data_IF_304922088707
#
_entry.id   IF_304922088707
#
_cell.length_a   1.000
_cell.length_b   1.000
_cell.length_c   1.000
_cell.angle_alpha   90.00
_cell.angle_beta   90.00
_cell.angle_gamma   90.00
#
_symmetry.space_group_name_H-M   'P 1'
#
loop_
_entity.id
_entity.type
_entity.pdbx_description
1 polymer ?
#
# COMPACT_ATOMS: atom_id res chain seq x y z
N UNK A 1 -10.76 -3.94 -9.04
CA UNK A 1 -10.06 -2.65 -9.19
C UNK A 1 -8.40 -2.68 -9.06
N UNK A 2 -8.12 -2.61 -9.90
CA UNK A 2 -6.02 -2.31 -10.11
C UNK A 2 -5.71 -1.41 -9.04
N UNK A 3 -4.41 -1.86 -8.40
CA UNK A 3 -4.05 -1.52 -7.42
C UNK A 3 -2.62 -0.87 -7.98
N UNK A 4 -2.13 0.78 -7.37
CA UNK A 4 -1.38 1.04 -8.00
C UNK A 4 -0.39 0.91 -6.98
N UNK A 5 0.86 0.14 -7.12
CA UNK A 5 1.68 0.44 -6.14
C UNK A 5 3.21 0.89 -6.31
N UNK A 6 3.36 2.26 -6.05
CA UNK A 6 4.27 3.02 -6.50
C UNK A 6 5.70 2.57 -5.57
N UNK A 7 6.63 2.11 -6.47
CA UNK A 7 7.76 1.42 -5.66
C UNK A 7 9.34 1.69 -6.63
N UNK A 8 10.05 1.81 -5.83
CA UNK A 8 11.26 1.97 -6.46
C UNK A 8 12.28 0.68 -6.85
N UNK A 9 12.56 0.62 -8.36
CA UNK A 9 13.48 -0.02 -8.80
C UNK A 9 14.54 -0.55 -8.08
N UNK A 10 15.45 -1.04 -8.72
CA UNK A 10 16.99 -1.62 -8.25
C UNK A 10 17.57 -0.30 -8.11
N UNK A 11 17.62 0.71 -7.22
CA UNK A 11 18.60 2.06 -6.69
C UNK A 11 19.04 1.74 -5.58
N UNK A 12 20.30 2.77 -5.22
CA UNK A 12 20.88 2.58 -4.10
C UNK A 12 20.14 3.00 -2.53
N UNK A 13 18.80 2.89 -2.27
CA UNK A 13 18.21 2.81 -1.40
C UNK A 13 18.31 2.01 -0.22
N UNK A 14 18.18 2.36 1.16
CA UNK A 14 18.55 1.29 2.32
C UNK A 14 17.96 -0.09 2.50
N UNK A 15 18.32 -0.49 2.54
CA UNK A 15 17.94 -1.83 3.30
C UNK A 15 16.59 -2.45 3.56
N UNK A 16 16.40 -1.25 4.53
CA UNK A 16 14.60 -1.42 4.93
C UNK A 16 13.76 -0.60 3.92
N UNK A 17 13.68 -0.06 3.04
CA UNK A 17 13.16 0.68 2.42
C UNK A 17 12.38 -0.82 1.10
N UNK A 18 13.61 -1.29 0.76
CA UNK A 18 13.57 -2.66 -0.50
C UNK A 18 12.71 -4.02 0.79
N UNK A 19 12.81 -3.82 1.83
CA UNK A 19 12.17 -5.21 2.14
C UNK A 19 10.74 -4.38 2.77
N UNK A 20 10.21 -3.31 3.07
CA UNK A 20 9.15 -2.59 3.03
C UNK A 20 8.47 -3.01 1.39
N UNK A 21 8.78 -2.25 0.26
CA UNK A 21 8.06 -3.00 -0.90
C UNK A 21 8.03 -4.10 -1.04
N UNK A 22 9.22 -5.41 -0.48
CA UNK A 22 9.01 -6.70 -0.55
C UNK A 22 7.64 -6.90 0.39
N UNK A 23 7.59 -6.71 1.10
CA UNK A 23 6.42 -6.99 2.32
C UNK A 23 5.36 -6.75 1.68
N UNK A 24 4.71 -5.57 0.93
CA UNK A 24 3.87 -5.28 0.58
C UNK A 24 3.10 -6.00 -0.66
N UNK A 25 4.37 -6.46 -1.50
CA UNK A 25 4.21 -7.30 -2.88
C UNK A 25 3.89 -8.77 -2.31
N UNK A 26 4.25 -9.11 -1.37
CA UNK A 26 4.36 -10.49 -1.09
C UNK A 26 2.67 -10.45 -0.31
N UNK A 27 2.65 -9.59 0.58
CA UNK A 27 1.05 -9.40 0.91
C UNK A 27 0.12 -9.73 -0.18
N UNK A 28 0.28 -8.87 -1.36
CA UNK A 28 -0.51 -8.78 -2.40
C UNK A 28 -0.27 -10.18 -3.25
N UNK A 29 0.64 -10.18 -3.19
CA UNK A 29 0.94 -11.76 -4.15
C UNK A 29 0.33 -12.46 -3.50
N UNK A 30 0.29 -13.47 -2.08
CA UNK A 30 0.01 -14.38 -1.41
C UNK A 30 -1.78 -13.88 -1.21
N UNK A 31 -2.29 -12.89 -1.16
CA UNK A 31 -3.47 -12.48 -1.40
C UNK A 31 -4.73 -12.92 -2.68
N UNK A 32 -3.45 -13.06 -3.65
CA UNK A 32 -3.92 -12.86 -4.98
C UNK A 32 -4.94 -11.58 -5.31
N UNK A 33 -4.06 -10.19 -4.55
CA UNK A 33 -4.76 -9.40 -4.90
C UNK A 33 -4.48 -8.36 -6.10
N UNK A 34 -4.53 -8.55 -7.56
CA UNK A 34 -4.10 -7.66 -8.45
C UNK A 34 -3.78 -6.57 -8.34
N UNK A 35 -2.03 -6.14 -8.53
CA UNK A 35 -1.81 -4.81 -8.46
C UNK A 35 -0.62 -4.43 -9.43
N UNK A 36 0.03 -3.08 -9.84
CA UNK A 36 0.68 -2.76 -10.86
C UNK A 36 1.65 -2.06 -10.26
N UNK A 37 2.88 -2.46 -10.59
CA UNK A 37 4.08 -1.78 -10.11
C UNK A 37 4.80 -0.73 -10.85
N UNK A 38 4.53 0.34 -10.22
CA UNK A 38 4.75 1.40 -10.65
C UNK A 38 6.35 2.14 -10.47
N UNK A 39 7.27 1.74 -11.28
CA UNK A 39 8.61 1.78 -10.63
C UNK A 39 9.05 3.39 -10.59
N UNK A 40 9.23 4.35 -10.01
CA UNK A 40 9.62 5.33 -9.96
C UNK A 40 11.17 5.70 -9.70
N UNK A 41 11.51 4.71 -10.25
CA UNK A 41 13.60 5.00 -9.73
C UNK A 41 14.03 5.25 -11.34
N UNK A 42 12.99 3.85 -12.59
CA UNK A 42 13.33 4.00 -13.83
C UNK A 42 12.40 4.90 -14.53
N UNK A 43 10.92 5.63 -13.80
CA UNK A 43 9.79 6.35 -14.38
C UNK A 43 9.84 7.83 -13.65
N UNK A 44 10.16 8.88 -14.57
CA UNK A 44 9.70 10.23 -14.12
C UNK A 44 8.62 10.34 -13.45
N UNK A 45 7.89 10.04 -14.48
CA UNK A 45 6.23 10.62 -14.81
C UNK A 45 5.75 9.38 -13.25
N UNK A 46 5.89 8.68 -13.01
CA UNK A 46 5.47 7.72 -11.47
C UNK A 46 6.03 8.43 -10.47
N UNK A 47 7.31 8.57 -10.62
CA UNK A 47 8.13 9.24 -9.50
C UNK A 47 7.39 10.38 -8.80
N UNK A 48 6.95 11.18 -10.18
CA UNK A 48 6.64 12.78 -10.08
C UNK A 48 4.85 12.99 -9.53
N UNK A 49 4.50 11.92 -10.29
CA UNK A 49 2.44 11.74 -10.02
C UNK A 49 2.41 11.05 -8.28
N UNK A 50 3.55 10.09 -8.10
CA UNK A 50 3.45 9.76 -6.60
C UNK A 50 3.55 10.92 -5.42
N UNK A 51 4.60 11.64 -6.13
CA UNK A 51 4.87 12.81 -5.09
C UNK A 51 3.61 13.91 -5.00
N UNK A 52 3.15 13.99 -5.75
CA UNK A 52 2.36 15.39 -6.51
C UNK A 52 1.18 14.20 -5.56
N UNK A 53 0.36 13.00 -5.58
CA UNK A 53 -1.01 12.58 -5.11
C UNK A 53 -0.47 12.01 -3.86
N UNK A 54 0.37 12.10 -2.93
CA UNK A 54 0.77 12.10 -1.95
C UNK A 54 0.04 12.96 -0.81
N UNK A 55 -1.64 12.66 0.02
CA UNK A 55 -2.09 13.85 1.06
C UNK A 55 -0.64 14.54 1.78
N UNK A 56 -1.08 15.53 1.59
CA UNK A 56 -0.07 16.48 2.88
C UNK A 56 0.42 15.92 4.12
N UNK A 57 -0.64 15.78 4.83
CA UNK A 57 -0.89 15.40 6.17
C UNK A 57 -0.12 13.90 6.26
N UNK A 58 0.27 13.25 4.74
CA UNK A 58 1.53 11.96 4.93
C UNK A 58 2.26 11.93 4.44
N UNK A 59 2.86 13.25 4.05
CA UNK A 59 4.52 13.61 3.68
C UNK A 59 5.26 13.57 5.15
N UNK A 60 6.06 13.45 4.41
CA UNK A 60 7.30 13.36 5.96
C UNK A 60 7.57 14.63 6.19
N UNK A 61 8.11 14.95 7.47
CA UNK A 61 8.78 16.50 8.00
C UNK A 61 9.41 17.03 7.04
N UNK A 62 10.63 15.74 6.77
CA UNK A 62 11.56 16.92 5.58
C UNK A 62 11.79 15.45 4.41
N UNK A 63 11.99 16.19 3.67
CA UNK A 63 12.12 15.49 2.23
C UNK A 63 10.80 14.81 1.05
N UNK A 64 11.35 14.32 0.67
CA UNK A 64 10.04 13.73 -0.51
C UNK A 64 9.53 12.77 0.41
N UNK A 65 8.27 11.96 0.30
CA UNK A 65 7.47 10.72 0.36
C UNK A 65 8.40 9.80 -0.31
N UNK A 66 8.42 8.80 0.43
CA UNK A 66 9.45 7.34 0.25
C UNK A 66 8.12 6.08 -0.28
N UNK A 67 8.88 4.95 -1.11
CA UNK A 67 8.41 3.90 -1.79
C UNK A 67 8.54 3.40 -0.43
N UNK A 68 6.89 1.68 0.05
CA UNK A 68 6.15 1.91 -0.76
C UNK A 68 5.18 2.94 -0.40
N UNK A 69 4.61 3.37 -1.90
CA UNK A 69 3.02 4.48 -1.43
C UNK A 69 2.04 3.70 -2.30
N UNK A 70 0.73 3.21 -1.64
CA UNK A 70 -0.35 2.47 -1.88
C UNK A 70 -1.54 3.10 -2.53
N UNK A 71 -2.00 2.99 -3.76
CA UNK A 71 -3.19 3.73 -4.35
C UNK A 71 -3.93 2.41 -4.89
N UNK A 72 -5.29 2.99 -4.45
CA UNK A 72 -6.12 2.13 -5.20
C UNK A 72 -6.76 3.56 -6.12
N UNK A 73 -6.62 2.85 -7.73
CA UNK A 73 -6.52 3.81 -8.44
C UNK A 73 -5.88 5.33 -8.06
N UNK A 74 -6.92 6.56 -7.90
CA UNK A 74 -6.15 7.62 -7.86
C UNK A 74 -6.60 7.65 -5.86
N UNK A 75 -6.94 7.17 -5.31
CA UNK A 75 -7.15 7.23 -4.12
C UNK A 75 -5.91 6.91 -3.18
N UNK A 76 -5.66 7.82 -2.74
CA UNK A 76 -4.52 7.12 -1.52
C UNK A 76 -4.82 6.24 -0.39
N UNK A 77 -4.15 5.12 -0.33
CA UNK A 77 -4.59 4.06 0.65
C UNK A 77 -3.51 4.66 1.85
N UNK A 78 -2.33 4.71 1.58
CA UNK A 78 -1.31 5.08 2.78
C UNK A 78 0.23 4.73 2.19
N UNK A 79 0.82 4.47 3.11
CA UNK A 79 2.45 4.41 3.11
C UNK A 79 2.77 2.69 3.54
N UNK A 80 4.15 2.75 3.57
CA UNK A 80 4.11 1.05 4.39
C UNK A 80 3.61 1.16 6.09
N UNK A 81 3.71 1.71 6.88
CA UNK A 81 3.37 2.17 8.34
C UNK A 81 1.77 1.78 8.11
N UNK A 82 1.21 2.40 7.85
CA UNK A 82 -0.55 2.92 7.71
C UNK A 82 -1.18 1.18 7.00
N UNK A 83 -0.33 0.42 6.08
CA UNK A 83 -0.13 -0.98 5.87
C UNK A 83 0.27 -2.13 6.76
N UNK A 84 1.06 -1.67 7.43
CA UNK A 84 1.47 -2.46 8.91
C UNK A 84 0.45 -2.29 9.81
N UNK A 85 0.11 -1.02 9.90
CA UNK A 85 -1.38 -0.83 11.30
C UNK A 85 -2.75 -1.91 10.63
N UNK A 86 -2.91 -1.51 9.14
CA UNK A 86 -3.86 -2.38 9.03
C UNK A 86 -3.70 -3.54 8.95
N UNK A 87 -2.82 -4.44 8.72
CA UNK A 87 -2.25 -5.40 8.77
C UNK A 87 -2.40 -6.35 9.84
N UNK A 88 -1.89 -5.23 11.45
CA UNK A 88 -2.00 -6.10 12.62
C UNK A 88 -3.64 -5.68 13.49
N UNK A 89 -4.07 -5.03 12.38
CA UNK A 89 -5.65 -4.79 12.62
C UNK A 89 -6.78 -6.18 11.90
N UNK A 90 -5.87 -6.63 11.14
CA UNK A 90 -6.63 -7.70 10.56
C UNK A 90 -7.90 -6.79 9.78
N UNK A 91 -7.35 -5.26 8.88
CA UNK A 91 -7.89 -4.49 8.51
C UNK A 91 -7.21 -4.22 6.99
N UNK A 92 -7.01 -4.93 6.39
CA UNK A 92 -5.62 -4.75 4.67
C UNK A 92 -6.70 -4.42 3.69
N UNK A 93 -7.18 -5.12 3.73
CA UNK A 93 -8.82 -5.10 2.72
C UNK A 93 -9.53 -4.20 2.49
N UNK A 94 -9.88 -3.35 4.07
CA UNK A 94 -10.56 -2.13 3.96
C UNK A 94 -9.57 -0.80 3.94
N UNK A 95 -8.66 -1.31 4.15
CA UNK A 95 -7.01 0.04 3.95
C UNK A 95 -7.08 0.28 2.69
N UNK A 96 -6.77 -0.90 1.52
CA UNK A 96 -6.75 -1.22 0.31
C UNK A 96 -8.25 -0.78 -0.23
N UNK A 97 -9.09 -0.28 0.38
CA UNK A 97 -10.86 -0.50 -0.54
C UNK A 97 -10.94 -1.04 -0.97
N UNK A 98 -11.22 -2.50 -0.57
CA UNK A 98 -11.49 -3.81 -0.85
C UNK A 98 -12.77 -3.96 -0.03
N UNK A 99 -13.75 -5.36 -0.42
CA UNK A 99 -14.47 -5.86 0.21
C UNK A 99 -13.50 -7.34 0.72
N UNK A 100 -12.96 -7.19 1.93
CA UNK A 100 -12.67 -8.77 2.36
C UNK A 100 -12.90 -10.00 1.55
N UNK A 101 -12.59 -10.87 1.31
CA UNK A 101 -13.23 -12.39 1.15
C UNK A 101 -13.76 -12.93 1.88
N UNK A 102 -15.10 -13.87 1.85
CA UNK A 102 -15.38 -14.63 2.51
C UNK A 102 -14.09 -15.63 2.92
N UNK A 103 -14.53 -15.57 4.59
CA UNK A 103 -13.59 -16.91 5.57
C UNK A 103 -12.14 -16.69 5.27
N UNK A 104 -11.95 -14.78 5.46
CA UNK A 104 -10.80 -13.78 5.43
C UNK A 104 -11.04 -13.91 7.44
N UNK A 105 -10.06 -13.08 8.06
CA UNK A 105 -10.06 -13.09 9.32
C UNK A 105 -10.90 -11.50 9.67
N UNK A 106 -10.46 -10.61 8.66
CA UNK A 106 -11.56 -9.42 8.39
C UNK A 106 -12.49 -9.39 8.14
N UNK A 107 -13.24 -10.44 7.26
CA UNK A 107 -14.80 -10.54 6.86
C UNK A 107 -15.07 -11.19 8.24
N UNK A 108 -14.74 -12.53 8.81
CA UNK A 108 -15.20 -12.93 10.22
C UNK A 108 -15.68 -11.65 11.75
N UNK A 109 -14.25 -10.79 11.37
CA UNK A 109 -14.13 -9.39 12.16
C UNK A 109 -15.64 -9.00 12.09
N UNK A 110 -15.61 -8.68 10.97
CA UNK A 110 -16.51 -7.63 10.29
C UNK A 110 -17.81 -8.10 10.65
N UNK A 111 -18.43 -9.21 10.10
CA UNK A 111 -19.51 -10.10 10.59
C UNK A 111 -19.91 -10.41 11.80
N UNK A 112 -18.76 -10.29 13.14
CA UNK A 112 -19.24 -10.27 14.57
C UNK A 112 -19.69 -8.83 15.14
N UNK A 113 -19.38 -8.04 14.02
CA UNK A 113 -19.42 -6.53 14.98
C UNK A 113 -20.61 -6.19 14.15
N UNK A 114 -21.19 -6.68 13.43
CA UNK A 114 -22.60 -5.84 12.82
C UNK A 114 -23.80 -7.00 13.82
N UNK A 115 -23.19 -7.57 14.28
CA UNK A 115 -24.36 -8.70 15.38
C UNK A 115 -24.43 -8.28 16.66
N UNK A 116 -23.42 -7.54 16.83
CA UNK A 116 -23.90 -6.59 18.71
C UNK A 116 -24.52 -5.28 18.36
#
# INVERSE_FOLDING_TARGET
TLKKVYLEGQGLYKNSIKKQQQDVKGFLAANKIEFEECDIAADEDNRKWMREHVPEDSRPATGNPLPPQIFNEDRYCGNYEAFFCAREDNAVYAFLGLTAPPGSKEAEALSKKTQM
#
